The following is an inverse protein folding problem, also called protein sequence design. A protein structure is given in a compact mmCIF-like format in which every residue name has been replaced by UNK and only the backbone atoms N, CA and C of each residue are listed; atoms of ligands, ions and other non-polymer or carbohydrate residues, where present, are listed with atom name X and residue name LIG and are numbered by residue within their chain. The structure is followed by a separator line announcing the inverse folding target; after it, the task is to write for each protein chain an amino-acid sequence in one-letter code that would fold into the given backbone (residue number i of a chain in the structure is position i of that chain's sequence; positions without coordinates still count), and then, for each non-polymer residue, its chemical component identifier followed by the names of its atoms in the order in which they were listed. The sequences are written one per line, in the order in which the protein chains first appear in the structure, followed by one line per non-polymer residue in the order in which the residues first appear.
data_IF_638501755687
#
_entry.id   IF_638501755687
#
_cell.length_a   1.000
_cell.length_b   1.000
_cell.length_c   1.000
_cell.angle_alpha   90.00
_cell.angle_beta   90.00
_cell.angle_gamma   90.00
#
_symmetry.space_group_name_H-M   'P 1'
#
loop_
_entity.id
_entity.type
_entity.pdbx_description
1 polymer ?
#
# COMPACT_ATOMS: atom_id res chain seq x y z
N UNK A 1 -21.25 -1.78 14.78
CA UNK A 1 -19.44 -1.44 14.63
C UNK A 1 -18.43 -1.92 14.28
N UNK A 2 -17.90 -1.49 13.15
CA UNK A 2 -16.86 -2.50 12.56
C UNK A 2 -15.88 -2.10 13.70
N UNK A 3 -14.76 -3.50 14.20
CA UNK A 3 -13.66 -3.59 14.57
C UNK A 3 -12.67 -3.54 13.18
N UNK A 4 -11.93 -2.58 12.77
CA UNK A 4 -10.84 -3.01 11.93
C UNK A 4 -9.42 -3.50 12.51
N UNK A 5 -8.99 -4.36 11.71
CA UNK A 5 -7.80 -5.06 12.50
C UNK A 5 -6.94 -4.30 12.61
N UNK A 6 -6.84 -2.93 11.92
CA UNK A 6 -5.87 -1.95 12.20
C UNK A 6 -5.62 -1.17 13.60
N UNK A 7 -7.03 -1.16 14.43
CA UNK A 7 -6.70 -0.72 15.48
C UNK A 7 -6.81 -1.54 16.17
N UNK A 8 -6.63 -3.38 16.32
CA UNK A 8 -6.20 -4.31 17.26
C UNK A 8 -4.77 -3.93 17.12
N UNK A 9 -3.55 -3.58 15.98
CA UNK A 9 -2.66 -3.24 15.75
C UNK A 9 -1.88 -2.23 16.64
N UNK A 10 -2.66 -1.45 16.19
CA UNK A 10 -2.30 0.24 16.81
C UNK A 10 -2.52 -0.08 18.16
N UNK A 11 -3.26 -0.22 19.10
CA UNK A 11 -3.33 -0.71 20.36
C UNK A 11 -2.25 -1.38 20.75
N UNK A 12 -2.00 -2.44 20.17
CA UNK A 12 -0.71 -3.24 20.78
C UNK A 12 0.76 -2.58 20.61
N UNK A 13 0.65 -1.85 19.24
CA UNK A 13 1.98 -0.81 19.28
C UNK A 13 2.28 0.68 19.92
N UNK A 14 1.21 1.23 20.57
CA UNK A 14 0.96 2.35 21.21
C UNK A 14 1.68 1.48 22.94
N UNK A 15 1.38 0.49 22.97
CA UNK A 15 2.13 0.05 24.08
C UNK A 15 3.72 -0.51 24.10
N UNK A 16 3.93 0.00 22.88
CA UNK A 16 5.72 -0.50 22.51
C UNK A 16 5.98 0.56 21.80
N UNK A 17 5.72 1.99 21.78
CA UNK A 17 5.75 3.19 20.92
C UNK A 17 7.20 3.04 20.92
N UNK A 18 8.21 3.01 21.99
CA UNK A 18 9.69 3.34 21.21
C UNK A 18 10.40 2.41 20.62
N UNK A 19 9.77 1.13 20.93
CA UNK A 19 10.29 -0.44 20.18
C UNK A 19 10.88 -0.43 18.47
N UNK A 20 11.56 -0.61 18.00
CA UNK A 20 12.02 -1.00 16.64
C UNK A 20 10.84 -1.52 16.17
N UNK A 21 10.30 -1.29 15.26
CA UNK A 21 9.13 -1.94 14.49
C UNK A 21 9.78 -2.84 12.76
N UNK A 22 10.75 -1.70 12.37
CA UNK A 22 11.55 -2.31 11.58
C UNK A 22 12.82 -1.40 11.80
N UNK A 23 13.87 -2.73 11.02
CA UNK A 23 15.00 -2.13 11.42
C UNK A 23 15.80 -2.42 9.78
N UNK A 24 16.29 -1.69 8.74
CA UNK A 24 16.67 -2.16 7.79
C UNK A 24 18.29 -2.54 7.37
N UNK A 25 18.89 -2.89 6.72
CA UNK A 25 20.34 -3.31 6.55
C UNK A 25 21.46 -2.54 6.39
N UNK A 26 20.92 -1.26 5.98
CA UNK A 26 21.65 0.14 6.11
C UNK A 26 21.49 0.93 7.34
N UNK A 27 20.83 0.10 8.68
CA UNK A 27 20.89 0.97 9.57
C UNK A 27 19.67 1.68 9.48
N UNK A 28 18.13 1.68 8.59
CA UNK A 28 17.80 2.85 9.26
C UNK A 28 16.83 2.09 10.49
N UNK A 29 15.98 2.88 11.06
CA UNK A 29 15.00 2.45 11.90
C UNK A 29 13.67 3.02 12.21
N UNK A 30 12.81 2.50 12.06
CA UNK A 30 11.18 2.61 12.50
C UNK A 30 10.91 2.34 13.33
N UNK A 31 10.08 3.02 14.45
CA UNK A 31 10.00 2.67 15.94
C UNK A 31 8.10 2.04 15.11
N UNK A 32 7.71 2.25 16.48
CA UNK A 32 5.97 1.86 16.61
C UNK A 32 5.49 3.23 16.25
N UNK A 33 5.65 3.98 17.21
CA UNK A 33 5.48 5.64 16.61
C UNK A 33 5.48 5.70 15.30
N UNK A 34 6.93 5.62 14.84
CA UNK A 34 6.89 6.31 13.18
C UNK A 34 5.67 5.54 12.41
N UNK A 35 5.79 4.23 12.89
CA UNK A 35 5.08 3.29 11.58
C UNK A 35 3.37 3.93 12.06
N UNK A 36 3.03 4.44 12.56
CA UNK A 36 1.88 4.76 13.64
C UNK A 36 1.73 6.36 12.67
N UNK A 37 2.78 7.00 12.96
CA UNK A 37 2.80 8.02 12.28
C UNK A 37 2.55 8.21 10.34
N UNK A 38 3.55 7.23 10.52
CA UNK A 38 3.67 7.27 8.98
C UNK A 38 2.35 6.38 7.90
N UNK A 39 2.34 5.59 8.53
CA UNK A 39 0.40 4.80 7.96
C UNK A 39 -0.36 5.81 8.06
N UNK A 40 -0.20 6.11 8.91
CA UNK A 40 -1.57 7.77 9.13
C UNK A 40 -1.74 8.98 8.21
N UNK A 41 -0.21 9.13 7.71
CA UNK A 41 0.18 9.79 6.43
C UNK A 41 -0.37 9.30 4.81
N UNK A 42 -0.21 7.82 4.70
CA UNK A 42 -0.16 7.41 3.80
C UNK A 42 -1.65 6.84 3.55
N UNK A 43 -2.32 6.38 4.34
CA UNK A 43 -3.84 6.57 4.76
C UNK A 43 -4.52 7.66 4.28
N UNK A 44 -4.52 9.16 4.46
CA UNK A 44 -4.80 10.34 4.39
C UNK A 44 -4.22 10.44 2.66
N UNK A 45 -3.13 10.02 1.97
CA UNK A 45 -2.88 10.09 0.37
C UNK A 45 -3.85 9.06 -0.09
N UNK A 46 -4.11 7.64 0.52
CA UNK A 46 -4.87 6.98 -0.10
C UNK A 46 -6.22 7.35 -0.68
N UNK A 47 -6.77 8.02 0.86
CA UNK A 47 -8.03 8.31 0.83
C UNK A 47 -8.36 9.75 -0.19
N UNK A 48 -6.97 10.53 -0.74
CA UNK A 48 -7.20 11.87 -1.33
C UNK A 48 -7.01 11.05 -3.21
N UNK A 49 -6.58 9.68 -3.26
CA UNK A 49 -6.20 9.39 -4.33
C UNK A 49 -7.87 8.73 -4.63
N UNK A 50 -8.57 8.33 -4.07
CA UNK A 50 -10.11 7.91 -4.02
C UNK A 50 -10.35 6.72 -3.35
N UNK A 51 -9.73 6.36 -2.65
CA UNK A 51 -9.67 4.93 -1.80
C UNK A 51 -10.44 4.58 -0.64
N UNK A 52 -11.64 4.28 -1.08
CA UNK A 52 -12.71 3.94 0.11
C UNK A 52 -12.36 2.18 0.55
N UNK A 53 -13.13 2.01 1.72
CA UNK A 53 -13.40 0.97 2.97
C UNK A 53 -13.75 0.14 1.60
N UNK A 54 -12.85 -1.31 1.64
CA UNK A 54 -13.41 -2.19 1.36
C UNK A 54 -12.83 -2.53 0.02
N UNK A 55 -12.42 -1.35 -1.03
CA UNK A 55 -11.84 -0.64 -2.16
C UNK A 55 -9.84 -1.81 -1.97
N UNK A 56 -10.21 -2.65 -3.42
CA UNK A 56 -8.44 -3.27 -3.63
C UNK A 56 -7.32 -1.89 -4.05
N UNK A 57 -6.34 -2.23 -3.70
CA UNK A 57 -5.65 -1.89 -3.99
C UNK A 57 -4.45 -2.62 -4.43
N UNK A 58 -4.04 -1.96 -5.65
CA UNK A 58 -3.03 -3.27 -6.74
C UNK A 58 -1.49 -2.56 -6.22
N UNK A 59 -0.94 -3.90 -5.75
CA UNK A 59 0.86 -3.00 -5.58
C UNK A 59 1.81 -3.75 -5.89
N UNK A 60 3.19 -3.41 -6.78
CA UNK A 60 3.79 -4.10 -7.20
C UNK A 60 5.27 -3.42 -7.11
N UNK A 61 5.17 -3.21 -5.87
CA UNK A 61 6.50 -2.38 -5.25
C UNK A 61 7.68 -3.41 -5.07
N UNK A 62 8.86 -2.99 -4.94
CA UNK A 62 10.03 -3.66 -3.56
C UNK A 62 9.63 -4.12 -2.91
N UNK A 63 10.42 -5.34 -2.30
CA UNK A 63 10.38 -5.17 -0.76
C UNK A 63 11.16 -4.04 0.24
N UNK A 64 10.07 -3.40 1.07
CA UNK A 64 11.07 -1.96 1.49
C UNK A 64 10.74 -1.71 2.45
N UNK A 65 10.35 -0.94 3.57
CA UNK A 65 9.58 -0.76 5.05
C UNK A 65 8.58 0.36 4.56
N UNK A 66 8.82 1.21 3.58
CA UNK A 66 7.50 2.07 2.94
C UNK A 66 6.62 1.06 2.21
N UNK A 67 6.73 -0.24 1.72
CA UNK A 67 5.58 -0.93 1.23
C UNK A 67 5.19 -2.04 2.27
N UNK A 68 5.99 -1.98 3.57
CA UNK A 68 5.04 -2.34 5.13
C UNK A 68 4.09 -1.52 5.37
N UNK A 69 4.71 0.01 5.00
CA UNK A 69 3.63 0.97 5.95
C UNK A 69 2.45 1.48 5.42
N UNK A 70 2.86 0.74 4.10
CA UNK A 70 1.36 1.10 2.87
C UNK A 70 0.33 -0.20 3.34
N UNK A 71 0.90 -1.30 3.48
CA UNK A 71 -0.05 -2.27 4.09
C UNK A 71 -0.62 -1.98 5.09
N UNK A 72 -0.02 -1.20 5.67
CA UNK A 72 -0.49 -0.84 7.22
C UNK A 72 -1.34 0.50 7.08
N UNK A 73 -1.40 1.19 6.27
CA UNK A 73 -2.15 2.61 5.24
C UNK A 73 -3.38 1.80 4.53
N UNK A 74 -3.29 0.67 3.87
CA UNK A 74 -4.51 -0.01 3.59
C UNK A 74 -5.55 -0.57 4.68
N UNK A 75 -4.97 -1.37 6.16
CA UNK A 75 -5.54 -1.66 6.58
C UNK A 75 -6.39 -0.55 7.28
N UNK A 76 -5.67 0.65 7.48
CA UNK A 76 -5.74 1.70 8.44
C UNK A 76 -7.75 1.72 8.22
N UNK A 77 -7.76 2.01 6.84
CA UNK A 77 -8.97 2.82 6.12
C UNK A 77 -9.43 1.82 5.66
N UNK A 78 -9.69 -0.11 6.03
CA UNK A 78 -10.05 -1.10 5.73
C UNK A 78 -10.06 -1.43 4.25
N UNK A 79 -9.83 -0.58 3.53
CA UNK A 79 -9.00 -1.52 2.25
C UNK A 79 -8.58 -2.99 2.46
N UNK A 80 -8.49 -3.50 0.94
CA UNK A 80 -7.97 -4.43 -0.02
C UNK A 80 -6.56 -4.22 -0.14
N UNK A 81 -5.22 -4.59 0.40
CA UNK A 81 -4.13 -5.00 -0.60
C UNK A 81 -3.87 -6.14 -0.95
N UNK A 82 -3.37 -5.81 -1.86
CA UNK A 82 -3.29 -6.94 -3.48
C UNK A 82 -1.99 -6.99 -3.86
N UNK A 83 -1.01 -7.55 -3.23
CA UNK A 83 0.69 -7.23 -3.86
C UNK A 83 0.71 -8.53 -5.09
N UNK A 84 1.53 -7.77 -5.96
CA UNK A 84 1.47 -8.13 -7.55
C UNK A 84 3.48 -8.31 -7.47
N UNK A 85 3.55 -9.51 -7.58
CA UNK A 85 4.68 -9.93 -7.75
C UNK A 85 5.69 -9.11 -8.72
N UNK A 86 6.74 -8.39 -8.51
CA UNK A 86 7.34 -7.59 -9.63
C UNK A 86 8.12 -8.16 -10.73
N UNK A 87 8.42 -9.09 -10.75
CA UNK A 87 8.47 -10.12 -12.01
C UNK A 87 7.29 -10.32 -13.58
N UNK A 88 6.03 -10.11 -12.84
CA UNK A 88 4.69 -10.06 -13.60
C UNK A 88 5.02 -8.55 -15.23
N UNK A 89 4.83 -9.61 -16.38
CA UNK A 89 4.80 -9.21 -17.37
C UNK A 89 3.72 -7.86 -17.28
N UNK A 90 3.50 -7.30 -18.79
CA UNK A 90 2.81 -6.48 -18.73
C UNK A 90 1.39 -6.91 -18.95
N UNK A 91 1.26 -8.30 -19.69
CA UNK A 91 0.49 -8.79 -20.23
C UNK A 91 -0.30 -9.37 -18.61
N UNK A 92 0.30 -9.96 -17.69
CA UNK A 92 0.11 -10.46 -16.33
C UNK A 92 -0.37 -9.22 -15.42
N UNK A 93 0.15 -8.22 -15.53
CA UNK A 93 -0.69 -6.73 -14.69
C UNK A 93 -2.17 -6.53 -15.74
N UNK A 94 -2.08 -6.73 -16.86
CA UNK A 94 -3.48 -6.32 -17.46
C UNK A 94 -4.71 -7.57 -16.86
N UNK A 95 -4.01 -8.80 -17.04
CA UNK A 95 -4.62 -9.78 -16.25
C UNK A 95 -5.37 -9.22 -14.67
N UNK A 96 -4.58 -9.18 -13.53
CA UNK A 96 -4.87 -8.72 -12.79
C UNK A 96 -5.37 -7.63 -12.32
N UNK A 97 -5.59 -6.24 -13.46
CA UNK A 97 -5.95 -5.08 -12.95
C UNK A 97 -7.74 -5.35 -13.40
N UNK A 98 -7.39 -6.38 -14.58
CA UNK A 98 -9.09 -6.34 -14.86
C UNK A 98 -9.78 -7.15 -14.10
N UNK A 99 -8.90 -8.44 -13.57
CA UNK A 99 -9.69 -9.28 -12.47
C UNK A 99 -10.22 -8.53 -11.12
N UNK A 100 -9.49 -7.87 -10.45
CA UNK A 100 -9.32 -7.44 -9.46
C UNK A 100 -10.36 -6.24 -9.23
N UNK A 101 -10.12 -5.38 -10.05
CA UNK A 101 -11.15 -4.02 -10.45
C UNK A 101 -10.66 -2.92 -9.53
N UNK A 102 -9.35 -2.96 -9.26
CA UNK A 102 -9.15 -2.01 -7.81
C UNK A 102 -8.77 -0.69 -8.32
N UNK A 103 -9.16 0.35 -6.88
CA UNK A 103 -9.43 1.44 -7.27
C UNK A 103 -7.95 2.63 -7.68
N UNK A 104 -6.72 1.57 -6.86
CA UNK A 104 -5.46 2.47 -7.08
C UNK A 104 -4.60 0.98 -7.39
N UNK A 105 -3.19 1.49 -8.25
CA UNK A 105 -2.05 0.74 -8.78
C UNK A 105 -1.11 1.36 -8.29
N UNK A 106 -0.77 1.10 -7.41
CA UNK A 106 0.85 1.58 -6.53
C UNK A 106 2.12 0.61 -7.26
N UNK A 107 2.88 1.55 -8.08
CA UNK A 107 3.97 0.80 -8.47
C UNK A 107 4.82 1.20 -8.65
N UNK A 108 6.31 0.66 -8.87
CA UNK A 108 7.72 1.18 -8.91
C UNK A 108 7.93 2.58 -9.86
N UNK A 109 8.55 3.17 -9.34
CA UNK A 109 8.91 4.73 -10.34
C UNK A 109 8.99 4.42 -11.68
N UNK A 110 9.85 3.34 -11.79
CA UNK A 110 10.44 2.81 -13.40
C UNK A 110 9.64 2.53 -14.30
N UNK A 111 8.44 2.05 -13.88
CA UNK A 111 7.82 1.28 -14.75
C UNK A 111 5.75 2.31 -14.65
N UNK A 112 6.13 3.50 -14.21
CA UNK A 112 5.07 4.55 -14.34
C UNK A 112 4.51 4.69 -15.20
N UNK A 113 4.74 5.04 -16.60
CA UNK A 113 4.69 5.28 -17.71
C UNK A 113 4.02 3.87 -18.50
N UNK A 114 4.29 2.96 -17.82
CA UNK A 114 3.39 1.70 -18.73
C UNK A 114 2.21 1.61 -17.44
N UNK A 115 2.68 1.27 -16.40
CA UNK A 115 1.60 1.15 -15.43
C UNK A 115 -0.01 1.84 -15.44
N UNK A 116 0.47 3.46 -15.97
CA UNK A 116 -0.72 4.36 -16.56
C UNK A 116 -1.20 4.12 -17.83
N UNK A 117 -0.59 3.47 -18.46
CA UNK A 117 -1.40 3.30 -19.92
C UNK A 117 -2.02 1.69 -19.69
N UNK A 118 -1.35 0.82 -18.85
CA UNK A 118 -2.37 -0.32 -18.00
C UNK A 118 -3.80 0.13 -17.62
N UNK A 119 -3.24 1.10 -16.53
CA UNK A 119 -4.66 1.29 -15.76
C UNK A 119 -5.45 2.33 -16.84
N UNK A 120 -5.19 3.34 -17.53
CA UNK A 120 -6.33 3.13 -18.65
C UNK A 120 -6.80 2.33 -19.28
N UNK A 121 -6.51 1.53 -20.01
CA UNK A 121 -7.09 0.52 -20.49
C UNK A 121 -7.78 -0.54 -20.10
N UNK A 122 -7.47 -1.03 -18.74
CA UNK A 122 -8.26 -1.45 -17.92
C UNK A 122 -9.30 -1.14 -17.07
N UNK A 123 -9.42 0.48 -16.88
CA UNK A 123 -10.20 1.22 -15.71
C UNK A 123 -9.86 1.81 -14.44
N UNK A 124 -8.82 1.17 -14.47
CA UNK A 124 -8.02 1.58 -12.76
C UNK A 124 -8.27 3.27 -12.49
N UNK A 125 -8.49 4.02 -12.03
CA UNK A 125 -9.10 4.79 -11.77
C UNK A 125 -7.76 6.13 -11.39
N UNK A 126 -6.79 5.21 -10.93
CA UNK A 126 -5.73 6.07 -10.36
C UNK A 126 -4.32 5.46 -9.94
N UNK A 127 -2.95 5.89 -10.74
CA UNK A 127 -2.31 5.09 -10.14
C UNK A 127 -0.91 6.00 -9.25
N UNK A 128 -0.16 5.50 -8.72
CA UNK A 128 0.50 5.76 -7.70
C UNK A 128 2.28 5.27 -7.83
N UNK A 129 2.85 6.09 -7.18
CA UNK A 129 4.59 5.38 -7.10
C UNK A 129 4.97 5.32 -5.66
N UNK A 130 5.57 4.19 -5.36
CA UNK A 130 6.38 4.12 -4.31
C UNK A 130 7.94 3.50 -4.51
N UNK A 131 9.39 4.47 -3.79
CA UNK A 131 10.01 3.76 -4.41
C UNK A 131 10.92 4.72 -4.02
#
# INVERSE_FOLDING_TARGET
MSHNLFETFAAKMRERAEADFITTRDGRRYSYTDALSISAKLAGALTELGVKQGDRVAVQVDKSPEAILLYLACLRIGGVYLPLNTGYTGDEIRYFLNDAEPALFVCRPKIEEEARALAAETGCPAVATLG
#
